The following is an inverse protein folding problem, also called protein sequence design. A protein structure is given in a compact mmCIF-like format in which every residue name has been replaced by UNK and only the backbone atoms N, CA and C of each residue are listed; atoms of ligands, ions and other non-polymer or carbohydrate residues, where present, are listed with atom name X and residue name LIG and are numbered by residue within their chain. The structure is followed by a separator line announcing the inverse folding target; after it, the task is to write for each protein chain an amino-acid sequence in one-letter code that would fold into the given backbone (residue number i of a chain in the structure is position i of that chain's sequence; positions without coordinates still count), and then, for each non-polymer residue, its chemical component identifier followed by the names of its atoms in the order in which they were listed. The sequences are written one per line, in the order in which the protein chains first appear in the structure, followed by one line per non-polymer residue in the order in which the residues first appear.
data_IF_781786147972
#
_entry.id   IF_781786147972
#
_cell.length_a   1.000
_cell.length_b   1.000
_cell.length_c   1.000
_cell.angle_alpha   90.00
_cell.angle_beta   90.00
_cell.angle_gamma   90.00
#
_symmetry.space_group_name_H-M   'P 1'
#
loop_
_entity.id
_entity.type
_entity.pdbx_description
1 polymer ?
#
# COMPACT_ATOMS: atom_id res chain seq x y z
N UNK A 1 37.92 67.89 29.68
CA UNK A 1 38.37 69.30 28.51
C UNK A 1 37.44 69.01 27.30
N UNK A 2 36.26 70.22 27.63
CA UNK A 2 36.00 71.26 27.00
C UNK A 2 35.40 71.98 25.29
N UNK A 3 34.75 72.38 24.93
CA UNK A 3 35.10 72.68 23.59
C UNK A 3 33.63 72.94 22.60
N UNK A 4 32.74 73.87 22.86
CA UNK A 4 31.97 74.70 21.88
C UNK A 4 32.70 74.81 20.27
N UNK A 5 31.89 74.76 19.33
CA UNK A 5 31.87 75.88 18.72
C UNK A 5 30.88 75.62 17.30
N UNK A 6 29.37 76.56 18.14
CA UNK A 6 29.56 78.05 16.88
C UNK A 6 29.23 77.52 15.34
N UNK A 7 27.60 77.74 15.25
CA UNK A 7 27.12 78.88 14.52
C UNK A 7 27.19 78.69 12.71
N UNK A 8 26.38 78.64 12.52
CA UNK A 8 26.06 79.65 11.58
C UNK A 8 24.19 79.96 10.82
N UNK A 9 23.23 80.83 11.22
CA UNK A 9 22.38 80.69 10.36
C UNK A 9 22.45 81.47 8.96
N UNK A 10 21.40 81.68 8.21
CA UNK A 10 20.46 82.53 7.38
C UNK A 10 19.52 82.18 6.96
N UNK A 11 18.41 83.17 7.72
CA UNK A 11 17.19 83.50 7.11
C UNK A 11 17.13 84.18 5.50
N UNK A 12 16.06 83.66 4.75
CA UNK A 12 15.29 84.92 3.83
C UNK A 12 14.50 83.95 3.02
N UNK A 13 13.10 84.66 2.90
CA UNK A 13 11.91 85.45 3.20
C UNK A 13 10.72 85.80 1.60
N UNK A 14 10.03 85.19 2.92
CA UNK A 14 8.09 85.70 2.57
C UNK A 14 8.00 87.12 1.46
N UNK A 15 7.90 86.21 0.34
CA UNK A 15 7.40 87.37 -0.29
C UNK A 15 5.50 86.93 -1.03
N UNK A 16 4.64 86.96 -0.67
CA UNK A 16 3.09 86.62 -1.30
C UNK A 16 3.09 88.03 -2.17
N UNK A 17 2.31 87.99 -3.28
CA UNK A 17 1.92 88.59 -4.31
C UNK A 17 1.04 87.74 -5.35
N UNK A 18 -0.20 87.63 -5.09
CA UNK A 18 -1.20 87.30 -6.38
C UNK A 18 -1.31 87.96 -7.24
N UNK A 19 -2.16 87.44 -8.38
CA UNK A 19 -2.76 88.23 -8.72
C UNK A 19 -3.46 87.31 -10.38
N UNK A 20 -4.90 87.12 -10.21
CA UNK A 20 -6.27 86.58 -11.33
C UNK A 20 -5.65 85.01 -12.06
N UNK A 21 -6.22 84.56 -11.45
CA UNK A 21 -7.36 83.78 -12.58
C UNK A 21 -7.23 83.44 -14.08
N UNK A 22 -6.87 82.32 -14.66
CA UNK A 22 -8.04 81.65 -15.08
C UNK A 22 -8.25 80.17 -15.53
N UNK A 23 -9.56 79.58 -15.48
CA UNK A 23 -9.74 78.18 -15.75
C UNK A 23 -8.65 77.58 -16.04
N UNK A 24 -8.78 76.12 -15.53
CA UNK A 24 -8.59 74.63 -15.90
C UNK A 24 -8.83 74.08 -14.54
N UNK A 25 -10.57 73.68 -14.69
CA UNK A 25 -10.91 72.73 -14.30
C UNK A 25 -10.65 71.81 -15.21
N UNK A 26 -9.61 70.74 -14.86
CA UNK A 26 -9.38 69.73 -15.54
C UNK A 26 -10.31 68.66 -14.00
N UNK A 27 -11.41 68.26 -14.46
CA UNK A 27 -12.24 66.91 -13.80
C UNK A 27 -11.51 66.26 -13.67
N UNK A 28 -10.63 65.88 -12.93
CA UNK A 28 -10.40 64.12 -12.41
C UNK A 28 -11.92 63.97 -11.41
N UNK A 29 -12.54 62.95 -12.75
CA UNK A 29 -13.40 62.24 -11.97
C UNK A 29 -13.25 61.66 -11.19
N UNK A 30 -13.48 61.97 -9.47
CA UNK A 30 -13.41 61.14 -8.53
C UNK A 30 -13.93 59.69 -8.81
N UNK A 31 -12.93 58.68 -8.68
CA UNK A 31 -13.45 57.00 -8.75
C UNK A 31 -14.36 56.72 -7.38
N UNK A 32 -15.50 55.89 -7.27
CA UNK A 32 -16.07 55.82 -6.71
C UNK A 32 -15.68 54.93 -6.19
N UNK A 33 -16.12 54.72 -4.88
CA UNK A 33 -15.23 54.26 -3.37
C UNK A 33 -14.97 52.66 -3.82
N UNK A 34 -15.99 52.15 -4.42
CA UNK A 34 -16.39 50.44 -5.09
C UNK A 34 -14.86 50.06 -5.51
N UNK A 35 -14.49 51.55 -6.87
CA UNK A 35 -13.45 51.21 -7.93
C UNK A 35 -11.78 51.30 -7.26
N UNK A 36 -11.91 52.33 -5.51
CA UNK A 36 -10.57 52.15 -5.13
C UNK A 36 -10.34 51.24 -4.31
N UNK A 37 -11.40 50.23 -3.47
CA UNK A 37 -11.05 48.54 -3.17
C UNK A 37 -10.88 48.05 -4.24
N UNK A 38 -11.44 47.87 -5.05
CA UNK A 38 -10.64 46.96 -6.33
C UNK A 38 -9.21 47.34 -6.55
N UNK A 39 -8.73 48.60 -7.00
CA UNK A 39 -7.62 48.72 -7.25
C UNK A 39 -6.92 48.81 -5.72
N UNK A 40 -6.75 48.51 -4.63
CA UNK A 40 -6.05 48.20 -3.46
C UNK A 40 -6.33 46.75 -3.14
N UNK A 41 -7.27 45.80 -3.36
CA UNK A 41 -7.27 44.49 -3.76
C UNK A 41 -6.00 44.14 -4.68
N UNK A 42 -6.28 44.52 -5.61
CA UNK A 42 -4.82 44.53 -6.70
C UNK A 42 -3.72 44.94 -6.13
N UNK A 43 -3.56 46.02 -5.74
CA UNK A 43 -2.16 46.18 -5.24
C UNK A 43 -1.37 45.25 -4.56
N UNK A 44 -2.53 44.57 -3.56
CA UNK A 44 -1.84 43.48 -2.66
C UNK A 44 -1.44 42.30 -2.96
N UNK A 45 -2.19 41.81 -4.59
CA UNK A 45 -1.99 40.64 -5.16
C UNK A 45 -0.58 40.94 -5.95
N UNK A 46 -0.39 42.12 -6.15
CA UNK A 46 1.14 42.65 -6.68
C UNK A 46 2.32 42.30 -5.97
N UNK A 47 2.23 42.62 -4.51
CA UNK A 47 2.94 42.88 -3.38
C UNK A 47 3.23 41.00 -3.18
N UNK A 48 2.15 40.14 -3.31
CA UNK A 48 2.11 38.54 -3.17
C UNK A 48 3.11 38.07 -3.98
N UNK A 49 3.03 38.52 -5.58
CA UNK A 49 3.53 38.07 -6.81
C UNK A 49 5.02 38.80 -6.43
N UNK A 50 5.66 40.22 -6.01
CA UNK A 50 6.77 40.38 -5.94
C UNK A 50 7.46 39.76 -4.25
N UNK A 51 6.73 39.40 -3.27
CA UNK A 51 7.45 38.51 -2.32
C UNK A 51 7.41 37.12 -2.96
N UNK A 52 6.97 36.24 -3.77
CA UNK A 52 6.92 35.12 -4.02
C UNK A 52 8.37 35.18 -4.98
N UNK A 53 8.66 36.06 -6.08
CA UNK A 53 9.86 36.23 -6.87
C UNK A 53 11.43 36.15 -5.47
N UNK A 54 11.07 37.12 -4.52
CA UNK A 54 11.73 37.50 -3.72
C UNK A 54 12.57 36.38 -3.07
N UNK A 55 11.43 35.39 -2.50
CA UNK A 55 11.56 34.31 -2.39
C UNK A 55 12.45 33.30 -2.59
N UNK A 56 12.08 33.19 -4.29
CA UNK A 56 12.51 32.05 -5.21
C UNK A 56 13.97 32.84 -5.71
N UNK A 57 13.99 34.00 -5.27
CA UNK A 57 15.35 34.62 -5.70
C UNK A 57 16.72 34.25 -4.27
N UNK A 58 16.05 34.71 -2.99
CA UNK A 58 16.26 34.61 -1.66
C UNK A 58 16.71 32.86 -1.13
N UNK A 59 16.61 31.64 -1.69
CA UNK A 59 16.26 30.47 -1.49
C UNK A 59 17.22 29.54 -2.01
N UNK A 60 19.05 30.15 -2.36
CA UNK A 60 19.81 29.90 -2.67
C UNK A 60 20.31 29.12 -0.75
N UNK A 61 19.53 28.84 0.42
CA UNK A 61 19.36 28.29 1.38
C UNK A 61 19.08 26.94 1.44
N UNK A 62 19.83 25.73 1.67
CA UNK A 62 19.68 24.90 2.03
C UNK A 62 18.74 23.81 1.77
N UNK A 63 17.63 24.10 1.81
CA UNK A 63 16.29 23.49 1.87
C UNK A 63 15.03 23.52 1.00
N UNK A 64 15.62 24.16 -0.26
CA UNK A 64 14.45 24.43 -1.37
C UNK A 64 14.55 22.85 -1.82
N UNK A 65 13.31 22.36 -1.87
CA UNK A 65 12.87 20.98 -2.38
C UNK A 65 12.25 21.17 -4.13
N UNK A 66 12.32 20.31 -4.61
CA UNK A 66 11.07 20.52 -6.27
C UNK A 66 10.06 20.77 -5.78
N UNK A 67 9.29 20.16 -4.28
CA UNK A 67 7.64 20.70 -4.93
C UNK A 67 7.71 22.02 -4.16
N UNK A 68 8.57 22.27 -3.47
CA UNK A 68 8.24 23.61 -2.99
C UNK A 68 8.14 24.84 -4.15
N UNK A 69 9.27 24.66 -5.32
CA UNK A 69 9.35 25.08 -6.21
C UNK A 69 8.07 25.01 -6.93
N UNK A 70 7.88 23.98 -6.98
CA UNK A 70 6.46 23.74 -7.72
C UNK A 70 5.11 24.37 -7.17
N UNK A 71 5.22 24.39 -5.85
CA UNK A 71 4.25 25.32 -4.80
C UNK A 71 4.00 26.63 -5.42
N UNK A 72 5.19 27.28 -5.33
CA UNK A 72 5.36 28.61 -5.45
C UNK A 72 5.18 29.06 -6.98
N UNK A 73 5.13 28.30 -7.80
CA UNK A 73 4.74 27.99 -9.01
C UNK A 73 2.96 27.85 -9.49
N UNK A 74 1.95 27.08 -8.49
CA UNK A 74 1.02 27.20 -8.57
C UNK A 74 0.56 28.49 -8.32
N UNK A 75 0.88 29.03 -6.99
CA UNK A 75 0.57 30.39 -6.35
C UNK A 75 0.96 31.34 -7.05
N UNK A 76 1.70 31.27 -7.73
CA UNK A 76 1.80 32.53 -8.92
C UNK A 76 1.14 32.47 -9.62
N UNK A 77 0.68 31.57 -10.37
CA UNK A 77 0.05 31.25 -11.15
C UNK A 77 -1.67 31.37 -11.15
N UNK A 78 -2.17 31.02 -9.66
CA UNK A 78 -3.51 30.93 -9.45
C UNK A 78 -4.00 32.68 -8.94
N UNK A 79 -2.93 33.30 -8.39
CA UNK A 79 -2.55 34.84 -8.14
C UNK A 79 -3.02 35.51 -9.31
N UNK A 80 -1.86 35.15 -10.42
CA UNK A 80 -1.69 36.10 -11.94
C UNK A 80 -3.18 35.32 -12.93
N UNK A 81 -4.13 34.66 -12.29
CA UNK A 81 -5.37 34.18 -13.17
C UNK A 81 -5.94 35.34 -12.17
N UNK A 82 -6.36 35.51 -11.02
CA UNK A 82 -6.72 36.31 -10.11
C UNK A 82 -6.49 38.12 -10.74
N UNK A 83 -5.73 39.00 -10.51
CA UNK A 83 -4.89 39.88 -11.20
C UNK A 83 -5.72 39.93 -12.71
N UNK A 84 -5.24 38.91 -13.39
CA UNK A 84 -5.67 39.39 -14.80
C UNK A 84 -7.17 39.40 -15.29
N UNK A 85 -8.08 38.80 -14.35
CA UNK A 85 -9.86 38.34 -14.18
C UNK A 85 -9.74 40.11 -13.26
N UNK A 86 -9.33 40.30 -12.55
CA UNK A 86 -9.69 41.62 -11.83
C UNK A 86 -9.24 42.91 -13.00
N UNK A 87 -7.82 42.87 -13.38
CA UNK A 87 -7.63 43.73 -14.54
C UNK A 87 -8.38 44.31 -15.68
N UNK A 88 -9.05 42.69 -15.85
CA UNK A 88 -10.61 43.10 -16.89
C UNK A 88 -11.67 43.68 -16.92
N UNK A 89 -11.49 43.68 -15.36
CA UNK A 89 -13.22 43.98 -14.73
C UNK A 89 -12.75 45.43 -14.68
N UNK A 90 -11.05 46.22 -14.27
CA UNK A 90 -10.91 47.43 -14.33
C UNK A 90 -10.90 47.93 -15.84
N UNK A 91 -10.65 47.81 -16.57
CA UNK A 91 -10.76 48.07 -17.98
C UNK A 91 -11.69 48.45 -18.52
N UNK A 92 -13.05 48.10 -17.74
CA UNK A 92 -14.63 48.24 -18.47
C UNK A 92 -15.00 49.70 -17.30
N UNK A 93 -14.60 49.64 -15.68
CA UNK A 93 -14.78 50.59 -14.95
C UNK A 93 -14.35 52.02 -14.76
N UNK A 94 -12.66 51.44 -14.99
CA UNK A 94 -11.75 53.06 -14.86
C UNK A 94 -11.60 53.38 -16.32
N UNK A 95 -11.59 55.34 -16.22
CA UNK A 95 -11.02 55.40 -17.45
C UNK A 95 -9.62 55.54 -18.18
N UNK A 96 -9.38 55.39 -19.91
CA UNK A 96 -8.54 55.07 -19.71
C UNK A 96 -7.20 56.05 -19.53
N UNK A 97 -7.38 57.32 -19.39
CA UNK A 97 -6.04 58.13 -19.38
C UNK A 97 -6.05 58.25 -17.42
N UNK A 98 -7.29 57.31 -16.94
CA UNK A 98 -7.03 57.11 -15.74
C UNK A 98 -4.90 56.62 -15.23
N UNK A 99 -4.59 57.57 -14.26
CA UNK A 99 -3.30 57.13 -13.90
C UNK A 99 -3.14 55.19 -13.84
N UNK A 100 -4.16 54.91 -13.31
CA UNK A 100 -3.90 53.34 -13.25
C UNK A 100 -2.94 52.60 -14.97
N UNK A 101 -3.50 53.42 -16.01
CA UNK A 101 -3.41 52.70 -17.42
C UNK A 101 -1.69 53.40 -17.67
N UNK A 102 -1.58 54.21 -16.97
CA UNK A 102 -0.41 55.07 -17.44
C UNK A 102 0.97 54.23 -16.91
N UNK A 103 0.73 53.57 -15.50
CA UNK A 103 1.83 52.75 -15.12
C UNK A 103 2.32 51.17 -15.69
N UNK A 104 1.49 51.07 -17.08
CA UNK A 104 1.29 49.73 -17.71
C UNK A 104 1.43 48.42 -16.11
N UNK A 105 0.71 48.66 -15.10
CA UNK A 105 0.77 47.38 -14.11
C UNK A 105 0.55 46.29 -14.85
N UNK A 106 -0.40 46.11 -15.72
CA UNK A 106 -0.49 44.66 -16.10
C UNK A 106 0.98 43.63 -17.11
N UNK A 107 1.43 45.04 -17.70
CA UNK A 107 2.71 44.46 -18.45
C UNK A 107 3.67 44.13 -17.50
N UNK A 108 3.92 45.34 -16.40
CA UNK A 108 4.87 44.76 -15.39
C UNK A 108 4.68 43.24 -14.02
N UNK A 109 3.62 43.28 -13.84
CA UNK A 109 2.92 41.76 -13.07
C UNK A 109 3.01 40.62 -14.08
N UNK A 110 2.93 40.41 -15.22
CA UNK A 110 2.98 39.43 -16.23
C UNK A 110 4.86 39.48 -16.52
N UNK A 111 5.51 40.44 -16.35
CA UNK A 111 7.12 40.14 -16.26
C UNK A 111 7.15 39.36 -15.21
N UNK A 112 6.79 39.52 -14.11
CA UNK A 112 7.10 38.97 -12.89
C UNK A 112 6.76 37.18 -12.75
N UNK A 113 5.50 37.64 -13.09
CA UNK A 113 5.15 35.82 -13.40
C UNK A 113 5.61 35.20 -14.01
N UNK A 114 6.20 35.62 -15.46
CA UNK A 114 7.58 34.97 -16.30
C UNK A 114 9.03 35.01 -15.28
N UNK A 115 9.03 36.03 -14.73
CA UNK A 115 10.52 35.60 -14.08
C UNK A 115 10.31 34.65 -13.07
N UNK A 116 9.40 34.41 -12.40
CA UNK A 116 9.02 33.13 -11.78
C UNK A 116 8.99 31.84 -12.45
N UNK A 117 8.29 31.74 -13.53
CA UNK A 117 8.46 30.56 -13.98
C UNK A 117 9.61 29.91 -14.22
N UNK A 118 10.74 30.89 -14.95
CA UNK A 118 12.00 30.80 -15.62
C UNK A 118 12.66 30.74 -14.34
N UNK A 119 12.84 31.04 -13.34
CA UNK A 119 13.08 30.75 -12.13
C UNK A 119 12.93 29.50 -10.96
N UNK A 120 11.78 28.94 -11.49
CA UNK A 120 11.16 27.70 -10.95
C UNK A 120 11.80 26.78 -12.17
N UNK A 121 11.81 27.19 -12.98
CA UNK A 121 12.35 25.88 -14.24
C UNK A 121 13.90 25.61 -14.20
N UNK A 122 14.75 26.82 -13.76
CA UNK A 122 16.04 27.34 -13.45
C UNK A 122 15.92 25.74 -12.51
N UNK A 123 15.65 26.17 -11.40
CA UNK A 123 15.60 25.73 -9.95
C UNK A 123 15.32 23.97 -9.90
N UNK A 124 14.47 23.61 -11.13
CA UNK A 124 14.07 22.33 -11.29
C UNK A 124 15.16 21.55 -11.84
N UNK A 125 15.84 22.49 -12.81
CA UNK A 125 16.61 21.96 -13.89
C UNK A 125 18.19 21.68 -12.86
N UNK A 126 18.42 22.42 -11.87
CA UNK A 126 19.44 22.77 -11.10
C UNK A 126 19.36 21.03 -9.92
N UNK A 127 18.53 21.45 -9.62
CA UNK A 127 18.16 20.02 -8.89
C UNK A 127 17.96 18.73 -9.21
N UNK A 128 17.75 18.44 -10.82
CA UNK A 128 18.10 17.48 -11.09
C UNK A 128 18.94 17.47 -11.48
N UNK A 129 19.90 18.27 -11.72
CA UNK A 129 21.74 17.70 -12.36
C UNK A 129 22.55 17.54 -11.19
N UNK A 130 22.40 17.13 -9.76
CA UNK A 130 22.83 16.87 -8.51
C UNK A 130 21.93 15.42 -8.34
N UNK A 131 21.17 14.59 -9.26
CA UNK A 131 21.12 13.47 -9.04
C UNK A 131 22.15 12.15 -9.49
N UNK A 132 23.07 13.03 -10.53
CA UNK A 132 23.92 12.32 -11.58
C UNK A 132 25.48 12.44 -10.97
N UNK A 133 26.01 13.27 -10.39
CA UNK A 133 27.34 13.31 -9.98
C UNK A 133 27.63 12.71 -8.54
N UNK A 134 28.28 11.12 -8.68
CA UNK A 134 28.72 10.82 -7.20
C UNK A 134 29.69 11.55 -6.54
N UNK A 135 29.54 12.52 -6.26
CA UNK A 135 30.57 13.12 -5.22
C UNK A 135 30.38 13.16 -3.54
N UNK A 136 31.52 12.11 -2.99
CA UNK A 136 31.81 12.05 -1.43
C UNK A 136 31.78 13.27 -0.94
N UNK A 137 30.99 13.12 0.28
CA UNK A 137 31.16 14.18 1.60
C UNK A 137 29.97 14.98 2.02
N UNK A 138 29.23 13.96 2.31
CA UNK A 138 28.29 14.89 3.78
C UNK A 138 27.45 13.50 3.98
N UNK A 139 28.06 13.41 5.09
CA UNK A 139 26.48 12.27 5.85
C UNK A 139 25.87 13.63 6.63
N UNK A 140 24.53 13.86 5.29
CA UNK A 140 23.21 14.61 5.58
C UNK A 140 22.53 13.13 6.00
N UNK A 141 22.04 13.71 7.23
CA UNK A 141 20.93 12.14 7.69
C UNK A 141 20.13 12.30 6.20
N UNK A 142 19.51 11.85 5.63
CA UNK A 142 18.71 11.82 4.56
C UNK A 142 18.07 10.32 5.21
N UNK A 143 17.42 10.60 6.01
CA UNK A 143 15.95 9.87 6.76
C UNK A 143 14.88 10.71 5.53
N UNK A 144 15.12 9.72 4.56
CA UNK A 144 14.64 9.77 3.05
C UNK A 144 13.11 10.84 3.30
N UNK A 145 12.78 12.24 2.54
CA UNK A 145 11.87 12.94 2.50
C UNK A 145 10.57 12.18 2.87
N UNK A 146 9.97 11.92 3.85
CA UNK A 146 8.47 11.86 3.93
C UNK A 146 7.63 12.42 3.15
N UNK A 147 7.21 11.92 2.53
CA UNK A 147 6.05 12.19 1.68
C UNK A 147 4.64 12.90 2.59
N UNK A 148 4.03 13.56 3.02
CA UNK A 148 2.77 13.99 3.57
C UNK A 148 1.50 13.52 3.25
N UNK A 149 0.97 12.43 4.03
CA UNK A 149 -0.11 11.63 3.32
C UNK A 149 -1.15 12.35 2.87
N UNK A 150 -1.94 11.73 2.05
CA UNK A 150 -3.37 12.79 1.66
C UNK A 150 -4.32 12.49 2.27
N UNK A 151 -5.18 13.21 3.03
CA UNK A 151 -6.04 13.00 3.79
C UNK A 151 -7.75 12.85 3.13
N UNK A 152 -8.71 12.37 2.92
CA UNK A 152 -9.99 12.53 2.60
C UNK A 152 -11.07 12.69 2.86
N UNK A 153 -10.90 12.80 4.86
CA UNK A 153 -11.55 12.63 5.82
C UNK A 153 -12.19 11.43 6.29
N UNK A 154 -11.57 10.25 6.25
CA UNK A 154 -11.45 9.02 6.73
C UNK A 154 -11.01 9.58 8.33
N UNK A 155 -12.24 9.12 9.55
CA UNK A 155 -12.00 8.91 10.67
C UNK A 155 -10.47 8.16 10.92
N UNK A 156 -10.14 7.01 10.43
CA UNK A 156 -9.12 6.11 10.74
C UNK A 156 -8.10 6.28 10.47
N UNK A 157 -7.84 7.25 9.63
CA UNK A 157 -6.82 8.06 8.95
C UNK A 157 -6.11 9.44 9.51
N UNK A 158 -6.96 10.05 10.17
CA UNK A 158 -7.19 11.05 10.92
C UNK A 158 -5.90 10.96 11.79
N UNK A 159 -5.72 10.57 12.42
CA UNK A 159 -4.52 10.66 13.74
C UNK A 159 -2.83 10.46 12.95
N UNK A 160 -2.95 9.50 11.92
CA UNK A 160 -1.62 9.42 10.97
C UNK A 160 -1.13 10.66 10.11
N UNK A 161 -2.53 11.54 9.92
CA UNK A 161 -2.02 12.47 8.87
C UNK A 161 -1.78 13.21 10.02
N UNK A 162 -2.64 14.10 10.80
CA UNK A 162 -2.04 14.55 12.04
C UNK A 162 -1.02 14.81 12.26
N UNK A 163 -0.49 13.75 12.77
CA UNK A 163 0.66 13.50 13.83
C UNK A 163 2.10 13.92 12.41
N UNK A 164 1.98 13.30 11.26
CA UNK A 164 2.72 13.71 9.79
C UNK A 164 2.75 15.62 9.91
N UNK A 165 1.47 15.51 9.61
CA UNK A 165 1.30 16.83 9.31
C UNK A 165 1.80 18.18 9.94
N UNK A 166 1.21 17.54 11.49
CA UNK A 166 2.60 18.76 12.73
C UNK A 166 3.78 18.82 12.13
N UNK A 167 4.20 17.49 12.47
CA UNK A 167 5.28 17.58 12.58
C UNK A 167 6.55 17.98 11.29
N UNK A 168 5.82 17.64 10.12
CA UNK A 168 6.11 18.47 8.92
C UNK A 168 6.32 19.27 8.73
N UNK A 169 5.15 20.36 8.87
CA UNK A 169 4.43 21.43 8.79
C UNK A 169 3.88 22.13 9.60
N UNK A 170 2.57 21.85 10.39
CA UNK A 170 1.95 22.51 11.29
C UNK A 170 3.23 22.84 12.22
N UNK A 171 3.96 22.55 12.79
CA UNK A 171 5.01 22.99 14.34
C UNK A 171 6.12 23.66 14.17
N UNK A 172 6.79 23.41 12.56
CA UNK A 172 7.85 24.48 11.79
C UNK A 172 7.09 25.91 12.17
N UNK A 173 8.42 26.34 12.77
CA UNK A 173 7.90 27.98 12.86
C UNK A 173 8.49 28.48 11.55
N UNK A 174 9.83 28.26 10.81
CA UNK A 174 10.07 28.45 9.74
C UNK A 174 9.32 28.82 8.34
N UNK A 175 8.20 27.87 8.52
CA UNK A 175 7.09 27.51 7.66
C UNK A 175 5.89 29.29 7.83
N UNK A 176 6.03 29.92 7.37
CA UNK A 176 4.79 30.95 6.75
C UNK A 176 3.25 30.40 7.00
N UNK A 177 2.55 30.90 8.23
CA UNK A 177 1.11 30.47 8.23
C UNK A 177 0.27 29.77 6.48
N UNK A 178 0.88 31.48 5.83
CA UNK A 178 -0.28 31.38 4.45
C UNK A 178 0.08 29.69 3.86
N UNK A 179 1.58 29.25 3.74
CA UNK A 179 2.40 27.85 3.38
C UNK A 179 2.10 26.65 3.60
N UNK A 180 1.69 27.00 5.39
CA UNK A 180 1.20 26.09 6.16
C UNK A 180 -0.39 25.85 5.14
N UNK A 181 -0.86 26.78 5.42
CA UNK A 181 -2.77 26.68 4.59
C UNK A 181 -2.95 25.95 2.99
N UNK A 182 -1.51 26.60 2.24
CA UNK A 182 -1.28 26.14 0.96
C UNK A 182 -1.46 24.81 1.23
N UNK A 183 -0.13 23.75 1.82
CA UNK A 183 -0.17 22.58 1.87
C UNK A 183 -1.06 21.87 2.31
N UNK A 184 -1.63 22.38 3.24
CA UNK A 184 -2.95 21.69 3.73
C UNK A 184 -3.93 21.60 2.88
N UNK A 185 -4.51 22.60 2.18
CA UNK A 185 -5.48 22.50 1.09
C UNK A 185 -5.10 21.46 -0.04
N UNK A 186 -3.76 21.17 -0.28
CA UNK A 186 -2.82 20.89 -0.94
C UNK A 186 -3.06 18.67 -0.64
N UNK A 187 -3.22 18.74 0.30
CA UNK A 187 -2.72 17.33 0.88
C UNK A 187 -4.31 16.85 1.29
N UNK A 188 -5.37 18.06 1.50
CA UNK A 188 -6.91 17.05 1.91
C UNK A 188 -7.76 17.14 1.14
N UNK A 189 -8.20 16.05 0.68
CA UNK A 189 -9.45 15.82 -0.57
C UNK A 189 -10.58 15.27 0.15
N UNK A 190 -11.48 15.24 -0.87
CA UNK A 190 -13.13 14.62 -0.60
C UNK A 190 -13.54 15.53 0.29
N UNK A 191 -14.11 14.81 1.53
CA UNK A 191 -15.19 15.28 2.71
C UNK A 191 -14.27 16.46 3.36
N UNK A 192 -13.10 16.31 3.26
CA UNK A 192 -12.14 16.79 4.36
C UNK A 192 -11.89 18.12 3.63
N UNK A 193 -11.57 18.25 2.04
CA UNK A 193 -11.66 19.58 1.44
C UNK A 193 -12.63 20.19 1.20
N UNK A 194 -14.09 19.91 1.26
CA UNK A 194 -14.87 20.45 1.30
C UNK A 194 -15.65 21.19 3.04
N UNK A 195 -14.75 20.68 4.21
CA UNK A 195 -14.68 21.53 5.03
C UNK A 195 -13.89 22.63 4.99
N UNK A 196 -13.00 22.86 4.37
CA UNK A 196 -11.77 24.12 4.20
C UNK A 196 -11.85 25.09 3.15
N UNK A 197 -13.29 24.33 1.99
CA UNK A 197 -13.54 25.33 0.96
C UNK A 197 -13.68 26.73 1.18
N UNK A 198 -14.45 26.94 2.03
CA UNK A 198 -14.46 28.42 2.67
C UNK A 198 -13.95 28.94 3.12
N UNK A 199 -12.48 28.50 3.23
CA UNK A 199 -11.49 29.39 3.55
C UNK A 199 -10.41 29.89 2.71
N UNK A 200 -10.56 30.94 3.04
CA UNK A 200 -9.44 31.82 1.55
C UNK A 200 -8.26 31.61 1.96
N UNK A 201 -7.08 31.56 1.09
CA UNK A 201 -5.30 31.27 1.51
C UNK A 201 -4.82 32.75 2.15
N UNK A 202 -5.17 32.61 3.00
CA UNK A 202 -4.68 33.64 3.86
C UNK A 202 -4.42 33.37 5.27
N UNK A 203 -2.85 33.82 5.75
CA UNK A 203 -2.21 33.28 6.75
C UNK A 203 -3.05 32.95 8.11
N UNK A 204 -3.44 34.40 8.47
CA UNK A 204 -4.39 34.45 9.55
C UNK A 204 -5.35 32.93 9.43
N UNK A 205 -5.56 32.20 8.25
CA UNK A 205 -7.23 31.10 8.10
C UNK A 205 -6.36 29.37 8.83
N UNK A 206 -5.05 29.83 8.53
CA UNK A 206 -4.03 28.21 8.99
C UNK A 206 -4.64 27.35 10.17
N UNK A 207 -4.65 28.40 10.99
CA UNK A 207 -5.30 28.07 12.83
C UNK A 207 -6.64 27.60 12.45
N UNK A 208 -7.86 28.34 11.83
CA UNK A 208 -9.04 28.22 11.93
C UNK A 208 -8.94 27.26 11.06
N UNK A 209 -8.60 26.86 9.98
CA UNK A 209 -8.72 26.02 8.77
C UNK A 209 -8.61 24.45 9.76
N UNK A 210 -7.37 24.21 10.59
CA UNK A 210 -6.56 23.20 10.97
C UNK A 210 -7.52 22.99 12.28
N UNK A 211 -8.37 24.12 13.15
CA UNK A 211 -9.12 23.59 14.23
C UNK A 211 -10.55 23.25 13.93
N UNK A 212 -11.29 23.25 12.49
CA UNK A 212 -11.90 22.99 11.94
C UNK A 212 -11.64 21.29 11.60
N UNK A 213 -11.02 21.07 11.30
CA UNK A 213 -10.38 19.59 10.77
C UNK A 213 -10.43 18.61 12.36
N UNK A 214 -9.62 19.43 13.37
CA UNK A 214 -9.25 18.62 14.69
C UNK A 214 -11.27 18.53 14.81
N UNK A 215 -12.00 19.77 15.39
CA UNK A 215 -13.11 19.54 16.20
C UNK A 215 -13.95 18.30 14.65
N UNK A 216 -13.78 18.71 13.87
CA UNK A 216 -14.31 17.47 12.91
C UNK A 216 -14.06 15.61 13.22
N UNK A 217 -12.86 15.47 13.22
CA UNK A 217 -12.28 14.53 13.02
C UNK A 217 -11.03 13.82 13.86
N UNK A 218 -10.34 14.75 15.06
CA UNK A 218 -10.21 14.15 16.36
C UNK A 218 -11.39 13.88 17.26
N UNK A 219 -12.07 13.14 17.27
CA UNK A 219 -13.08 12.82 17.92
C UNK A 219 -13.04 11.28 17.88
N UNK A 220 -12.95 10.86 19.45
CA UNK A 220 -12.87 9.33 20.02
C UNK A 220 -13.50 8.33 19.39
N UNK A 221 -15.05 8.88 19.46
CA UNK A 221 -16.50 8.70 19.25
C UNK A 221 -16.31 7.81 17.76
N UNK A 222 -16.69 8.82 16.67
CA UNK A 222 -16.50 7.62 15.41
C UNK A 222 -15.12 7.27 15.15
N UNK A 223 -14.21 7.39 15.65
CA UNK A 223 -12.34 6.42 15.40
C UNK A 223 -12.61 5.67 16.26
N UNK A 224 -13.50 4.97 17.28
CA UNK A 224 -13.72 3.97 17.89
C UNK A 224 -14.41 3.18 17.39
N UNK A 225 -15.86 3.72 16.40
CA UNK A 225 -16.88 3.17 16.08
C UNK A 225 -16.12 2.74 15.06
N UNK A 226 -15.41 2.94 13.96
CA UNK A 226 -15.07 2.69 13.08
C UNK A 226 -14.32 1.87 13.41
N UNK A 227 -13.45 1.49 14.16
CA UNK A 227 -12.37 0.05 14.22
C UNK A 227 -12.86 -0.92 15.05
N UNK A 228 -14.14 -0.64 15.79
CA UNK A 228 -15.36 -1.78 16.67
C UNK A 228 -15.94 -2.35 14.91
N UNK A 229 -16.13 -1.13 13.92
CA UNK A 229 -17.10 -1.90 13.13
C UNK A 229 -16.00 -3.05 11.95
N UNK A 230 -15.02 -2.56 12.05
CA UNK A 230 -13.84 -3.56 10.91
C UNK A 230 -13.90 -4.87 12.12
N UNK A 231 -13.34 -4.60 13.05
CA UNK A 231 -13.85 -6.04 14.00
C UNK A 231 -14.23 -6.85 13.99
N UNK A 232 -15.86 -6.30 13.39
CA UNK A 232 -16.77 -6.99 13.38
C UNK A 232 -16.67 -7.58 11.94
N UNK A 233 -16.58 -7.24 11.16
CA UNK A 233 -16.37 -7.07 9.66
C UNK A 233 -15.53 -8.06 9.42
N UNK A 234 -14.48 -8.85 10.37
CA UNK A 234 -13.03 -9.65 10.04
C UNK A 234 -14.31 -11.01 9.77
N UNK A 235 -13.53 -11.27 8.50
CA UNK A 235 -14.43 -12.61 7.55
C UNK A 235 -13.24 -13.65 7.71
N UNK A 236 -13.87 -15.34 8.21
CA UNK A 236 -13.08 -16.42 8.00
C UNK A 236 -12.58 -16.70 6.86
N UNK A 237 -11.05 -17.04 7.52
CA UNK A 237 -10.12 -17.47 6.60
C UNK A 237 -10.53 -19.08 5.61
N UNK A 238 -10.63 -18.57 4.55
CA UNK A 238 -10.95 -19.67 3.71
C UNK A 238 -9.83 -20.48 2.93
N UNK A 239 -8.49 -20.57 3.56
CA UNK A 239 -7.20 -21.15 3.26
C UNK A 239 -6.26 -21.37 4.19
N UNK A 240 -5.94 -22.18 4.56
CA UNK A 240 -4.84 -22.60 5.45
C UNK A 240 -3.18 -21.58 4.42
N UNK A 241 -2.99 -20.53 5.11
CA UNK A 241 -2.15 -19.85 4.20
C UNK A 241 -1.84 -18.87 5.78
N UNK A 242 -0.28 -19.06 5.74
CA UNK A 242 0.73 -18.07 7.10
C UNK A 242 0.28 -16.40 6.28
N UNK A 243 0.36 -16.47 5.24
CA UNK A 243 -0.20 -14.94 5.02
C UNK A 243 -1.71 -14.52 5.22
N UNK A 244 -2.33 -15.21 5.75
CA UNK A 244 -3.92 -15.12 6.18
C UNK A 244 -3.88 -14.86 7.06
N UNK A 245 -2.96 -15.74 8.13
CA UNK A 245 -2.91 -15.76 9.69
C UNK A 245 -2.07 -14.12 9.75
N UNK A 246 -1.36 -14.01 9.52
CA UNK A 246 -0.38 -13.13 9.77
C UNK A 246 -1.58 -11.81 9.16
N UNK A 247 -1.80 -11.36 8.46
CA UNK A 247 -2.81 -10.68 8.24
C UNK A 247 -4.12 -10.44 9.26
N UNK A 248 -4.65 -11.07 9.54
CA UNK A 248 -5.90 -11.30 10.31
C UNK A 248 -5.52 -10.89 11.82
N UNK A 249 -4.19 -11.79 12.53
CA UNK A 249 -3.50 -11.02 13.49
C UNK A 249 -3.10 -9.89 13.58
N UNK A 250 -2.66 -8.93 12.54
CA UNK A 250 -2.00 -7.59 12.45
C UNK A 250 -3.23 -6.51 12.55
N UNK A 251 -4.32 -7.12 11.58
CA UNK A 251 -6.01 -6.29 11.38
C UNK A 251 -6.12 -6.26 13.42
N UNK A 252 -6.15 -6.90 13.64
CA UNK A 252 -6.51 -7.25 15.27
C UNK A 252 -5.56 -6.20 16.36
N UNK A 253 -4.67 -6.69 15.90
CA UNK A 253 -3.30 -6.09 16.65
C UNK A 253 -3.68 -4.16 16.92
N UNK A 254 -3.48 -3.84 15.12
CA UNK A 254 -3.78 -2.30 14.85
C UNK A 254 -4.73 -1.31 15.65
N UNK A 255 -6.33 -2.15 15.24
CA UNK A 255 -7.69 -2.04 16.23
C UNK A 255 -7.09 -1.95 17.18
N UNK A 256 -7.25 -2.95 18.51
CA UNK A 256 -6.68 -2.74 19.40
C UNK A 256 -5.61 -2.02 19.95
N UNK A 257 -4.63 -1.62 19.27
CA UNK A 257 -3.57 -0.44 19.61
C UNK A 257 -4.77 1.05 19.50
N UNK A 258 -5.27 0.91 18.64
CA UNK A 258 -5.90 2.01 18.62
C UNK A 258 -7.44 2.22 19.36
N UNK A 259 -7.68 1.64 20.05
CA UNK A 259 -8.97 1.38 20.61
C UNK A 259 -8.23 1.50 22.05
N UNK A 260 -7.16 1.24 22.56
CA UNK A 260 -6.24 1.94 23.78
C UNK A 260 -5.34 3.18 23.55
N UNK A 261 -5.25 3.44 22.30
CA UNK A 261 -4.76 4.77 21.91
C UNK A 261 -5.86 6.15 22.17
N UNK A 262 -7.40 5.59 22.38
CA UNK A 262 -8.51 6.76 22.37
C UNK A 262 -8.93 6.33 23.72
N UNK A 263 -7.77 5.91 24.66
CA UNK A 263 -7.75 6.00 25.93
C UNK A 263 -9.03 5.32 26.76
N UNK A 264 -9.65 4.22 26.10
CA UNK A 264 -10.03 2.64 26.29
C UNK A 264 -9.75 2.27 27.25
N UNK A 265 -9.42 2.54 28.80
CA UNK A 265 -8.83 1.65 29.83
C UNK A 265 -9.24 0.15 30.54
N UNK A 266 -10.58 -0.24 30.04
CA UNK A 266 -10.83 -1.28 30.30
C UNK A 266 -10.51 -2.44 29.16
N UNK A 267 -9.71 -3.01 29.07
CA UNK A 267 -9.09 -3.56 28.27
C UNK A 267 -10.29 -5.57 28.21
N UNK A 268 -10.97 -5.88 28.93
CA UNK A 268 -11.11 -7.04 29.30
C UNK A 268 -12.01 -7.50 28.14
N UNK A 269 -13.07 -6.06 28.08
CA UNK A 269 -13.80 -6.74 27.64
C UNK A 269 -13.94 -6.78 26.06
N UNK A 270 -13.09 -5.74 25.34
CA UNK A 270 -13.06 -6.05 23.81
C UNK A 270 -11.57 -7.08 23.93
N UNK A 271 -11.06 -7.32 24.70
CA UNK A 271 -10.03 -8.59 24.23
C UNK A 271 -10.84 -9.83 24.37
N UNK A 272 -11.92 -10.13 24.88
CA UNK A 272 -12.69 -11.01 25.04
C UNK A 272 -13.13 -11.20 23.55
N UNK A 273 -13.68 -10.04 23.08
CA UNK A 273 -14.19 -9.44 21.52
C UNK A 273 -13.21 -10.30 20.69
N UNK A 274 -11.87 -9.65 20.62
CA UNK A 274 -10.89 -9.54 19.43
C UNK A 274 -10.57 -11.10 19.61
N UNK A 275 -10.31 -11.91 21.01
CA UNK A 275 -10.00 -13.14 21.03
C UNK A 275 -11.06 -13.82 20.28
N UNK A 276 -12.63 -13.72 20.60
CA UNK A 276 -13.77 -14.63 19.88
C UNK A 276 -13.75 -14.36 18.22
N UNK A 277 -13.79 -13.00 17.34
CA UNK A 277 -13.48 -12.81 16.72
C UNK A 277 -12.07 -13.65 15.96
N UNK A 278 -10.89 -13.37 16.31
CA UNK A 278 -10.05 -13.99 15.81
C UNK A 278 -10.18 -15.69 15.94
N UNK A 279 -10.73 -16.31 16.91
CA UNK A 279 -10.92 -17.19 17.07
C UNK A 279 -12.46 -17.77 15.59
N UNK A 280 -12.95 -17.30 15.58
CA UNK A 280 -13.81 -17.41 14.30
C UNK A 280 -13.02 -17.18 12.88
N UNK A 281 -12.15 -15.81 12.58
CA UNK A 281 -11.48 -16.20 11.74
C UNK A 281 -10.67 -17.35 11.61
N UNK A 282 -9.91 -18.35 12.49
CA UNK A 282 -9.16 -19.21 12.02
C UNK A 282 -10.12 -20.58 11.71
N UNK A 283 -9.25 -21.05 11.44
CA UNK A 283 -9.75 -22.35 10.44
C UNK A 283 -10.19 -23.95 11.76
N UNK A 284 -10.69 -24.48 11.04
CA UNK A 284 -10.86 -25.71 12.75
C UNK A 284 -9.78 -26.16 13.03
N UNK A 285 -8.50 -26.74 12.66
CA UNK A 285 -7.38 -27.14 13.01
C UNK A 285 -6.83 -26.23 13.64
N UNK A 286 -7.01 -24.98 13.44
CA UNK A 286 -6.10 -23.68 14.27
C UNK A 286 -6.98 -23.55 15.50
N UNK A 287 -8.03 -23.63 15.39
CA UNK A 287 -9.02 -23.52 16.83
C UNK A 287 -9.29 -25.00 17.74
N UNK A 288 -9.21 -25.80 17.11
CA UNK A 288 -8.68 -27.06 17.96
C UNK A 288 -7.54 -26.80 18.56
N UNK A 289 -6.30 -26.60 17.85
CA UNK A 289 -4.81 -26.58 18.97
C UNK A 289 -5.05 -25.90 19.90
N UNK A 290 -5.91 -24.66 19.37
CA UNK A 290 -5.93 -22.99 20.73
C UNK A 290 -6.35 -24.00 22.01
N UNK A 291 -7.76 -24.58 21.91
CA UNK A 291 -8.28 -25.46 22.66
C UNK A 291 -7.57 -26.23 23.37
N UNK A 292 -6.82 -27.22 22.78
CA UNK A 292 -5.62 -27.86 23.30
C UNK A 292 -4.70 -27.09 24.06
N UNK A 293 -4.20 -25.97 23.56
CA UNK A 293 -3.13 -24.96 24.08
C UNK A 293 -3.61 -24.44 25.87
N UNK A 294 -5.29 -24.23 25.28
CA UNK A 294 -5.36 -23.55 26.83
C UNK A 294 -5.49 -25.33 28.03
N UNK A 295 -6.08 -26.22 27.58
CA UNK A 295 -5.96 -27.24 28.38
C UNK A 295 -6.99 -27.37 29.46
N UNK A 296 -6.59 -27.22 30.40
CA UNK A 296 -7.58 -27.04 31.17
C UNK A 296 -8.11 -26.34 32.33
N UNK A 297 -7.94 -24.66 32.08
CA UNK A 297 -7.74 -23.14 32.50
C UNK A 297 -9.26 -22.88 31.68
N UNK A 298 -9.85 -22.05 32.93
CA UNK A 298 -10.99 -21.83 32.90
C UNK A 298 -11.19 -20.32 33.11
N UNK A 299 -9.92 -19.72 33.24
CA UNK A 299 -10.02 -18.05 32.77
C UNK A 299 -9.89 -17.77 31.90
N UNK A 300 -10.45 -16.69 31.43
CA UNK A 300 -10.00 -15.76 29.78
C UNK A 300 -8.95 -15.63 29.75
N UNK A 301 -7.99 -16.11 28.61
CA UNK A 301 -7.20 -15.92 27.84
C UNK A 301 -6.82 -14.60 27.74
N UNK A 302 -5.55 -14.13 27.76
CA UNK A 302 -5.26 -12.38 26.98
C UNK A 302 -5.33 -12.34 25.65
N UNK A 303 -5.54 -11.87 25.20
CA UNK A 303 -5.56 -11.22 23.95
C UNK A 303 -4.01 -11.63 22.89
N UNK A 304 -3.04 -11.19 24.11
CA UNK A 304 -1.44 -11.40 23.72
C UNK A 304 -1.34 -12.75 23.54
N UNK A 305 -1.84 -13.45 24.27
CA UNK A 305 -1.41 -15.23 24.48
C UNK A 305 -2.05 -15.87 23.02
N UNK A 306 -3.24 -15.28 22.70
CA UNK A 306 -3.91 -15.75 21.55
C UNK A 306 -2.89 -15.12 20.11
N UNK A 307 -2.73 -13.88 20.05
CA UNK A 307 -1.70 -13.38 19.14
C UNK A 307 -0.58 -14.12 18.88
N UNK A 308 0.44 -14.56 19.90
CA UNK A 308 1.11 -15.34 19.96
C UNK A 308 1.13 -16.52 19.03
N UNK A 309 0.15 -17.16 19.75
CA UNK A 309 -0.31 -18.64 19.09
C UNK A 309 -0.03 -18.05 17.32
N UNK A 310 -1.41 -17.45 17.14
CA UNK A 310 -1.23 -17.35 15.64
C UNK A 310 -0.18 -17.18 14.98
N UNK A 311 0.70 -16.36 15.41
CA UNK A 311 2.01 -15.71 14.81
C UNK A 311 2.76 -17.33 14.99
N UNK A 312 2.83 -18.28 16.24
CA UNK A 312 4.01 -18.85 16.01
C UNK A 312 3.23 -20.35 15.05
N UNK A 313 1.72 -20.17 14.60
CA UNK A 313 1.24 -20.80 13.57
C UNK A 313 1.55 -20.82 12.43
N UNK A 314 1.60 -19.29 12.01
CA UNK A 314 1.97 -18.98 10.36
C UNK A 314 3.25 -19.03 10.05
N UNK A 315 4.60 -18.84 11.24
CA UNK A 315 5.74 -19.50 11.50
C UNK A 315 5.86 -20.51 10.58
N UNK A 316 5.34 -21.26 11.29
CA UNK A 316 5.54 -23.38 11.20
C UNK A 316 4.71 -23.44 9.48
N UNK A 317 3.90 -22.64 9.53
CA UNK A 317 2.93 -22.69 7.89
C UNK A 317 4.51 -22.35 6.85
N UNK A 318 5.04 -20.90 7.19
CA UNK A 318 5.93 -20.92 6.48
C UNK A 318 7.04 -21.77 6.39
N UNK A 319 7.45 -22.29 7.46
CA UNK A 319 8.61 -23.42 7.38
C UNK A 319 8.23 -24.30 6.19
N UNK A 320 7.10 -24.40 6.39
CA UNK A 320 6.64 -25.59 5.65
C UNK A 320 6.24 -25.69 4.42
N UNK A 321 5.78 -24.75 4.32
CA UNK A 321 4.99 -23.95 2.72
C UNK A 321 6.83 -23.89 1.68
N UNK A 322 7.31 -23.64 2.50
CA UNK A 322 9.13 -23.65 1.41
C UNK A 322 9.49 -25.19 0.90
N UNK A 323 8.79 -26.39 1.83
CA UNK A 323 9.55 -27.64 1.94
C UNK A 323 8.33 -28.42 0.50
N UNK A 324 6.75 -27.64 0.45
CA UNK A 324 6.04 -28.26 -0.72
C UNK A 324 5.95 -27.64 -2.01
N UNK A 325 6.75 -26.45 -2.35
CA UNK A 325 6.76 -25.72 -3.07
C UNK A 325 8.01 -26.47 -4.21
N UNK A 326 9.20 -27.50 -4.17
CA UNK A 326 9.69 -27.78 -4.87
C UNK A 326 9.47 -28.68 -5.53
N UNK A 327 7.81 -29.01 -5.45
CA UNK A 327 7.29 -29.93 -7.07
C UNK A 327 5.92 -29.60 -7.27
N UNK A 328 6.18 -28.53 -8.11
CA UNK A 328 4.59 -28.31 -9.36
C UNK A 328 5.50 -27.89 -10.85
N UNK A 329 5.10 -28.64 -11.97
CA UNK A 329 5.10 -28.35 -12.76
C UNK A 329 3.80 -27.37 -13.43
N UNK A 330 4.00 -26.46 -14.75
CA UNK A 330 3.21 -25.30 -14.53
C UNK A 330 1.87 -25.64 -14.96
N UNK A 331 1.27 -24.69 -14.48
CA UNK A 331 -0.05 -24.83 -14.74
C UNK A 331 -0.74 -24.04 -15.84
N UNK A 332 -1.86 -24.89 -16.28
CA UNK A 332 -2.33 -24.45 -17.81
C UNK A 332 -3.88 -24.69 -17.03
N UNK A 333 -4.54 -23.79 -17.42
CA UNK A 333 -5.43 -22.97 -16.82
C UNK A 333 -6.70 -23.25 -16.99
N UNK A 334 -7.65 -22.57 -16.94
CA UNK A 334 -9.39 -22.44 -17.28
C UNK A 334 -10.34 -23.63 -16.38
N UNK A 335 -10.95 -23.45 -15.33
CA UNK A 335 -12.39 -22.45 -15.29
C UNK A 335 -13.21 -23.12 -15.89
N UNK A 336 -14.28 -23.85 -15.26
CA UNK A 336 -15.60 -22.88 -14.75
C UNK A 336 -16.71 -23.63 -13.89
N UNK A 337 -17.30 -22.89 -12.63
CA UNK A 337 -18.49 -23.36 -12.50
C UNK A 337 -19.19 -24.38 -12.51
N UNK A 338 -20.11 -25.04 -11.62
CA UNK A 338 -20.82 -24.53 -10.69
C UNK A 338 -22.07 -25.58 -9.72
N UNK A 339 -21.94 -25.67 -8.64
CA UNK A 339 -23.30 -25.69 -7.84
C UNK A 339 -23.96 -26.81 -7.23
N UNK A 340 -23.92 -27.09 -6.25
CA UNK A 340 -24.71 -27.71 -5.02
C UNK A 340 -25.13 -29.05 -5.38
N UNK A 341 -25.56 -29.65 -3.93
CA UNK A 341 -25.71 -31.03 -3.84
C UNK A 341 -25.31 -31.79 -2.42
N UNK A 342 -26.00 -31.33 -1.18
CA UNK A 342 -25.98 -31.60 -0.22
C UNK A 342 -25.90 -33.17 -0.05
N UNK A 343 -25.05 -33.67 0.74
CA UNK A 343 -25.27 -34.86 2.13
C UNK A 343 -24.08 -34.87 2.73
N UNK A 344 -24.46 -35.21 4.01
CA UNK A 344 -23.56 -35.17 5.24
C UNK A 344 -23.47 -36.59 5.08
N UNK A 345 -22.08 -36.86 5.21
CA UNK A 345 -21.47 -37.89 6.04
C UNK A 345 -19.68 -38.02 5.58
N UNK A 346 -18.95 -38.24 7.40
CA UNK A 346 -17.60 -37.83 7.80
C UNK A 346 -17.12 -37.99 6.63
N UNK A 347 -16.18 -36.47 7.33
CA UNK A 347 -14.75 -36.56 6.60
C UNK A 347 -13.90 -37.77 7.18
N UNK A 348 -14.26 -38.96 6.34
CA UNK A 348 -12.85 -39.64 7.18
C UNK A 348 -11.44 -38.90 6.30
N UNK A 349 -10.52 -38.29 7.25
CA UNK A 349 -9.50 -38.20 6.96
C UNK A 349 -9.10 -38.97 5.34
N UNK A 350 -8.41 -38.12 4.56
CA UNK A 350 -7.68 -38.86 2.98
C UNK A 350 -6.65 -39.57 3.14
N UNK A 351 -6.35 -40.16 4.41
CA UNK A 351 -5.41 -41.47 4.73
C UNK A 351 -5.54 -42.96 3.63
N UNK A 352 -4.56 -42.95 2.94
CA UNK A 352 -4.34 -43.97 1.99
C UNK A 352 -4.57 -45.67 3.07
N UNK A 353 -5.70 -45.89 2.06
CA UNK A 353 -6.14 -47.16 3.31
C UNK A 353 -5.32 -48.57 3.47
N UNK A 354 -3.77 -48.52 2.61
CA UNK A 354 -2.70 -49.04 2.78
C UNK A 354 -1.74 -48.82 3.83
N UNK A 355 -1.56 -47.60 3.73
CA UNK A 355 -0.31 -47.27 4.63
C UNK A 355 -0.05 -45.83 5.73
N UNK A 356 -1.57 -45.62 5.73
CA UNK A 356 -1.80 -44.46 6.76
C UNK A 356 -1.50 -43.12 6.57
N UNK A 357 -0.68 -43.09 5.14
CA UNK A 357 -0.07 -41.21 4.79
C UNK A 357 -1.26 -41.03 4.04
N UNK A 358 -0.88 -39.58 4.20
CA UNK A 358 -1.78 -38.28 3.38
C UNK A 358 -0.98 -39.02 1.45
N UNK A 359 -2.28 -39.82 1.05
CA UNK A 359 -2.65 -39.90 -0.43
C UNK A 359 -3.66 -41.14 -0.51
N UNK A 360 -3.90 -40.87 -2.07
CA UNK A 360 -5.28 -41.99 -2.52
C UNK A 360 -4.26 -42.76 -2.93
N UNK A 361 -4.80 -44.02 -2.15
CA UNK A 361 -4.40 -45.42 -2.62
C UNK A 361 -3.96 -46.07 -4.09
N UNK A 362 -4.72 -45.45 -4.55
CA UNK A 362 -4.00 -45.95 -6.51
C UNK A 362 -2.59 -45.15 -6.70
N UNK A 363 -1.88 -44.01 -5.79
CA UNK A 363 -0.80 -43.62 -5.94
C UNK A 363 0.12 -44.08 -4.73
N UNK A 364 -0.39 -45.13 -4.09
CA UNK A 364 0.03 -45.93 -2.83
C UNK A 364 1.68 -46.45 -3.27
N UNK A 365 3.02 -46.72 -3.08
CA UNK A 365 3.80 -47.63 -3.45
C UNK A 365 3.42 -49.24 -2.92
N UNK A 366 3.10 -49.30 -1.43
CA UNK A 366 3.09 -50.49 -0.37
C UNK A 366 1.95 -51.04 -1.34
N UNK A 367 0.95 -50.12 -2.15
CA UNK A 367 -0.17 -50.86 -2.79
C UNK A 367 -0.11 -51.10 -3.96
N UNK A 368 0.57 -50.88 -4.70
CA UNK A 368 1.13 -51.18 -6.02
C UNK A 368 2.18 -52.42 -5.96
N UNK A 369 2.92 -52.45 -5.24
CA UNK A 369 4.03 -53.54 -4.79
C UNK A 369 3.40 -54.85 -4.18
N UNK A 370 1.90 -54.69 -3.86
CA UNK A 370 1.65 -56.26 -3.40
C UNK A 370 0.71 -56.77 -4.24
N UNK A 371 1.09 -58.43 -4.05
CA UNK A 371 0.81 -58.96 -4.94
C UNK A 371 -0.67 -59.11 -5.34
N UNK A 372 -1.35 -59.38 -6.25
CA UNK A 372 -2.58 -58.93 -7.03
C UNK A 372 -3.68 -59.57 -5.99
N UNK A 373 -3.82 -61.02 -5.42
CA UNK A 373 -4.72 -61.10 -4.88
C UNK A 373 -5.01 -60.65 -3.59
N UNK A 374 -3.66 -60.32 -3.02
CA UNK A 374 -3.45 -59.27 -2.13
C UNK A 374 -4.53 -57.80 -2.18
N UNK A 375 -4.28 -57.17 -2.92
CA UNK A 375 -4.46 -55.78 -3.88
C UNK A 375 -6.03 -56.00 -3.98
N UNK A 376 -6.57 -57.04 -4.42
CA UNK A 376 -8.45 -57.60 -4.07
C UNK A 376 -8.52 -57.48 -3.03
N UNK A 377 -7.91 -58.28 -1.68
CA UNK A 377 -8.43 -58.55 -0.86
C UNK A 377 -8.14 -57.27 0.06
N UNK A 378 -7.64 -56.49 -0.13
CA UNK A 378 -7.70 -55.17 0.84
C UNK A 378 -8.86 -54.22 -0.07
N UNK A 379 -8.77 -54.11 -1.36
CA UNK A 379 -10.07 -53.51 -1.81
C UNK A 379 -11.45 -53.74 -1.23
N UNK A 380 -11.72 -55.02 -1.48
CA UNK A 380 -12.78 -55.74 -0.52
C UNK A 380 -12.90 -55.53 0.65
N UNK A 381 -12.03 -55.47 1.72
CA UNK A 381 -12.08 -54.70 3.04
C UNK A 381 -11.99 -53.91 3.35
N UNK A 382 -11.55 -52.69 2.57
CA UNK A 382 -11.64 -51.16 2.78
C UNK A 382 -12.58 -50.84 1.78
N UNK A 383 -13.96 -51.50 1.49
CA UNK A 383 -14.80 -51.32 0.83
C UNK A 383 -14.47 -50.00 -0.73
N UNK A 384 -13.76 -50.22 -1.23
CA UNK A 384 -13.12 -49.60 -2.34
C UNK A 384 -13.81 -49.66 -3.48
N UNK A 385 -13.76 -49.03 -4.38
CA UNK A 385 -14.22 -49.10 -5.48
C UNK A 385 -13.20 -49.95 -6.79
N UNK A 386 -13.89 -50.96 -6.77
CA UNK A 386 -12.67 -51.95 -7.89
C UNK A 386 -12.42 -51.19 -9.09
N UNK A 387 -12.72 -50.20 -9.80
CA UNK A 387 -12.82 -49.44 -11.03
C UNK A 387 -11.83 -48.42 -10.56
N UNK A 388 -12.35 -47.61 -10.07
CA UNK A 388 -11.07 -46.12 -9.69
C UNK A 388 -10.95 -46.22 -8.13
N UNK A 389 -10.41 -47.07 -7.30
CA UNK A 389 -10.26 -47.34 -5.60
C UNK A 389 -10.60 -46.11 -4.96
N UNK A 390 -11.50 -45.53 -5.38
CA UNK A 390 -11.91 -44.43 -4.24
C UNK A 390 -13.76 -44.82 -3.51
N UNK A 391 -13.82 -44.43 -2.03
CA UNK A 391 -14.77 -44.57 -1.41
C UNK A 391 -15.89 -44.70 -2.25
N UNK A 392 -16.58 -45.46 -2.66
CA UNK A 392 -17.57 -46.12 -2.73
C UNK A 392 -17.55 -47.20 -4.13
N UNK A 393 -19.11 -48.01 -4.30
CA UNK A 393 -19.54 -49.07 -5.04
C UNK A 393 -18.76 -49.06 -6.58
N UNK A 394 -18.84 -50.01 -7.29
CA UNK A 394 -18.80 -49.92 -8.85
C UNK A 394 -20.11 -49.67 -9.38
N UNK A 395 -20.75 -49.57 -8.63
CA UNK A 395 -22.55 -49.13 -9.51
C UNK A 395 -22.35 -47.59 -9.52
N UNK A 396 -21.64 -47.30 -8.15
CA UNK A 396 -21.96 -45.59 -8.15
C UNK A 396 -20.53 -44.99 -9.01
N UNK A 397 -20.00 -45.82 -9.39
CA UNK A 397 -18.48 -45.32 -10.27
C UNK A 397 -19.06 -44.72 -10.95
N UNK A 398 -18.57 -42.95 -11.34
CA UNK A 398 -18.60 -42.34 -12.03
C UNK A 398 -17.51 -42.61 -13.03
N UNK A 399 -16.48 -42.85 -12.50
CA UNK A 399 -15.61 -43.70 -13.48
C UNK A 399 -15.25 -44.00 -14.98
N UNK A 400 -15.20 -43.73 -16.16
CA UNK A 400 -15.53 -44.23 -17.57
C UNK A 400 -14.31 -45.01 -18.00
N UNK A 401 -12.98 -44.74 -17.33
CA UNK A 401 -11.82 -45.79 -17.47
C UNK A 401 -11.99 -47.41 -17.44
N UNK A 402 -11.51 -48.14 -18.12
CA UNK A 402 -11.78 -49.06 -18.13
C UNK A 402 -10.32 -49.63 -18.02
N UNK A 403 -9.90 -51.07 -17.83
CA UNK A 403 -9.01 -51.92 -17.86
C UNK A 403 -8.10 -51.94 -18.79
N UNK A 404 -6.72 -51.36 -18.58
CA UNK A 404 -6.36 -51.25 -20.11
C UNK A 404 -6.16 -52.72 -21.15
N UNK A 405 -6.15 -53.47 -20.31
CA UNK A 405 -5.81 -54.44 -20.84
C UNK A 405 -6.63 -55.98 -20.92
N UNK A 406 -8.16 -55.91 -20.59
CA UNK A 406 -9.29 -56.72 -20.68
C UNK A 406 -10.54 -56.15 -21.38
N UNK A 407 -10.49 -54.48 -21.11
CA UNK A 407 -11.27 -53.33 -20.92
C UNK A 407 -12.68 -53.71 -19.91
N UNK A 408 -12.96 -54.47 -18.64
CA UNK A 408 -13.77 -54.81 -17.83
C UNK A 408 -13.47 -53.50 -16.52
N UNK A 409 -14.45 -53.45 -16.01
CA UNK A 409 -14.78 -51.77 -14.96
C UNK A 409 -14.31 -52.33 -13.81
N UNK A 410 -13.02 -52.56 -14.05
CA UNK A 410 -11.69 -53.14 -12.79
C UNK A 410 -10.38 -51.87 -13.27
N UNK A 411 -9.51 -51.94 -12.07
CA UNK A 411 -8.44 -50.96 -12.14
C UNK A 411 -7.67 -52.22 -12.56
N UNK A 412 -6.66 -51.58 -13.65
CA UNK A 412 -5.67 -52.35 -14.45
C UNK A 412 -4.87 -53.45 -13.16
N UNK A 413 -4.52 -52.43 -11.93
CA UNK A 413 -4.06 -53.17 -10.83
C UNK A 413 -4.46 -54.61 -10.28
N UNK A 414 -5.64 -54.43 -10.47
CA UNK A 414 -6.64 -55.69 -9.84
C UNK A 414 -7.15 -56.88 -11.06
N UNK A 415 -6.66 -56.67 -12.16
CA UNK A 415 -6.62 -57.87 -13.12
C UNK A 415 -6.10 -59.11 -12.72
N UNK A 416 -6.90 -60.09 -12.74
CA UNK A 416 -6.76 -61.35 -12.91
C UNK A 416 -6.02 -61.50 -14.10
N UNK A 417 -4.89 -62.77 -14.37
CA UNK A 417 -4.13 -62.92 -15.45
C UNK A 417 -4.68 -64.25 -15.70
N UNK A 418 -5.02 -64.34 -17.13
CA UNK A 418 -6.14 -65.59 -17.75
C UNK A 418 -5.20 -66.44 -17.90
N UNK A 419 -5.44 -67.86 -17.71
CA UNK A 419 -4.85 -68.76 -17.04
C UNK A 419 -3.54 -69.25 -18.41
N UNK A 420 -3.45 -69.06 -19.28
CA UNK A 420 -2.77 -68.69 -20.87
C UNK A 420 -1.81 -67.86 -20.32
N UNK A 421 -2.25 -66.65 -20.10
CA UNK A 421 -0.76 -65.51 -19.49
C UNK A 421 0.50 -66.05 -18.29
N UNK A 422 -0.16 -66.98 -17.25
CA UNK A 422 0.00 -67.60 -16.35
C UNK A 422 1.27 -68.85 -17.08
N UNK A 423 0.69 -69.16 -18.15
CA UNK A 423 1.68 -70.27 -18.93
C UNK A 423 3.16 -69.58 -19.49
N UNK A 424 2.89 -68.42 -20.32
CA UNK A 424 3.68 -67.33 -20.83
C UNK A 424 4.45 -66.52 -19.99
N UNK A 425 3.92 -66.51 -18.14
CA UNK A 425 5.14 -65.42 -17.64
C UNK A 425 6.16 -66.55 -16.90
N UNK A 426 5.39 -67.85 -16.53
CA UNK A 426 6.48 -68.96 -16.62
C UNK A 426 7.66 -69.79 -17.44
N UNK A 427 7.17 -69.95 -19.29
CA UNK A 427 7.96 -69.75 -19.58
C UNK A 427 8.90 -68.46 -20.25
N UNK A 428 8.58 -67.13 -19.70
CA UNK A 428 9.30 -66.06 -19.70
C UNK A 428 10.28 -66.17 -18.60
N UNK A 429 10.26 -66.43 -17.33
CA UNK A 429 11.47 -66.88 -16.36
C UNK A 429 11.86 -67.93 -16.55
N UNK A 430 12.12 -68.94 -16.86
CA UNK A 430 12.69 -70.09 -17.74
C UNK A 430 13.77 -69.89 -18.44
N UNK A 431 13.80 -69.11 -19.18
CA UNK A 431 14.85 -68.51 -20.52
C UNK A 431 15.90 -67.19 -19.75
N UNK A 432 15.62 -66.84 -18.96
CA UNK A 432 15.94 -65.69 -17.93
C UNK A 432 17.30 -66.23 -17.32
N UNK A 433 17.41 -67.72 -17.29
CA UNK A 433 18.79 -68.07 -16.38
C UNK A 433 19.66 -68.27 -17.18
N UNK A 434 19.63 -68.67 -18.36
CA UNK A 434 20.63 -68.98 -19.53
C UNK A 434 21.94 -67.96 -20.43
N UNK A 435 21.50 -66.61 -20.20
CA UNK A 435 21.92 -65.65 -20.63
C UNK A 435 22.49 -64.50 -19.73
N UNK A 436 23.20 -64.73 -18.39
CA UNK A 436 23.66 -64.37 -17.76
C UNK A 436 25.47 -64.83 -17.57
N UNK A 437 25.17 -65.85 -18.10
CA UNK A 437 26.60 -66.68 -17.79
C UNK A 437 27.81 -66.30 -19.10
N UNK A 438 27.24 -65.09 -20.28
CA UNK A 438 28.23 -65.04 -21.10
C UNK A 438 28.47 -63.57 -21.60
N UNK A 439 28.28 -62.82 -20.52
CA UNK A 439 28.26 -61.03 -20.26
C UNK A 439 29.46 -61.07 -19.40
N UNK A 440 29.71 -61.80 -18.27
CA UNK A 440 30.85 -61.78 -17.03
C UNK A 440 32.31 -62.15 -17.41
N UNK A 441 32.28 -62.92 -18.96
CA UNK A 441 33.45 -63.02 -19.10
C UNK A 441 34.28 -62.76 -20.11
N UNK A 442 33.62 -61.29 -20.54
CA UNK A 442 34.10 -60.08 -21.78
C UNK A 442 34.22 -58.89 -21.37
N UNK A 443 34.81 -59.02 -19.60
CA UNK A 443 34.44 -57.70 -19.27
C UNK A 443 36.22 -58.08 -18.47
N UNK A 444 36.83 -59.11 -18.50
CA UNK A 444 37.89 -59.33 -17.35
C UNK A 444 39.12 -59.34 -18.55
N UNK A 445 39.41 -58.55 -19.86
CA UNK A 445 40.16 -58.79 -21.09
C UNK A 445 40.73 -57.30 -21.82
N UNK A 446 39.92 -55.96 -21.00
CA UNK A 446 40.08 -54.86 -21.69
C UNK A 446 40.16 -53.92 -20.23
N UNK A 447 41.02 -54.61 -19.10
CA UNK A 447 41.83 -53.87 -18.32
C UNK A 447 43.47 -53.79 -17.96
N UNK A 448 44.20 -54.23 -19.57
CA UNK A 448 45.44 -54.28 -19.27
C UNK A 448 46.07 -53.82 -20.13
N UNK A 449 45.68 -52.71 -21.54
CA UNK A 449 46.25 -52.05 -22.34
C UNK A 449 46.37 -50.58 -22.40
N UNK A 450 46.39 -50.27 -21.16
CA UNK A 450 46.71 -48.70 -20.68
C UNK A 450 47.16 -48.16 -20.01
N UNK A 451 48.56 -48.66 -19.92
CA UNK A 451 49.47 -48.32 -19.03
C UNK A 451 50.80 -48.73 -20.00
N UNK A 452 51.25 -47.60 -21.13
CA UNK A 452 52.60 -47.69 -21.71
C UNK A 452 52.17 -46.58 -22.53
N UNK A 453 52.32 -45.55 -22.20
CA UNK A 453 52.74 -44.37 -23.25
C UNK A 453 53.42 -43.46 -22.62
N UNK A 454 54.41 -43.37 -21.90
CA UNK A 454 55.18 -42.23 -21.42
C UNK A 454 56.45 -42.90 -21.68
N UNK A 455 57.12 -41.94 -23.43
CA UNK A 455 58.51 -42.57 -23.57
C UNK A 455 58.48 -42.09 -25.18
N UNK A 456 58.73 -41.06 -25.55
CA UNK A 456 59.72 -40.01 -25.97
C UNK A 456 59.53 -38.61 -26.09
#
# INVERSE_FOLDING_TARGET
MAGDKENKATETRNDEKGISSNDESSTMHALEPHIFFQLEMRNSRVLMIEEILDELNGTLSENTTIENTTTHGTVANDEWKAFSDHHCKLCELVPPDHQYFTRDSYYVVSRLIRNIQLTIAKLKAQLSKDRTTPSSSAVSNDLTRVDIPEFSGKYEDWKEFAEIFQSLVGSKPEIPPVLKLARLKGKVKGAAAGLLANNNVVGENYQKAWEKLEARYENPRPIATAHLNNLLKIKPLTSKSSSGLVKVAQALTELVEALRAIGIEDTQLWEIFAIHNLRKALDEEIQEAWEIKLGNRRDFPKFQEMLEFVEARARGLENFEGISQKGSPPTRTRAHHSSQGTSQQGKSDKTCAKCQLNHFIVYCPRFAAMAQPQRRALVTEKRLCYNCLGPHSVSSCKSTKRCTLCKGKHHSMLREGTAEQKLQLKAASAAGSSAKDEKEANKASTAQQQGKDSKS
#
